data_IF_735471560245
#
_entry.id   IF_735471560245
#
_cell.length_a   1.000
_cell.length_b   1.000
_cell.length_c   1.000
_cell.angle_alpha   90.00
_cell.angle_beta   90.00
_cell.angle_gamma   90.00
#
_symmetry.space_group_name_H-M   'P 1'
#
loop_
_entity.id
_entity.type
_entity.pdbx_description
1 polymer ?
#
# COMPACT_ATOMS: atom_id res chain seq x y z
N UNK A 1 7.02 -20.95 -18.33
CA UNK A 1 5.52 -20.18 -18.18
C UNK A 1 5.16 -19.52 -17.14
N UNK A 2 4.96 -20.58 -16.77
CA UNK A 2 3.78 -20.13 -15.54
C UNK A 2 4.81 -19.18 -14.24
N UNK A 3 6.44 -19.47 -14.44
CA UNK A 3 7.30 -18.22 -13.39
C UNK A 3 7.14 -16.59 -14.36
N UNK A 4 6.52 -16.61 -14.82
CA UNK A 4 6.68 -15.55 -15.34
C UNK A 4 5.21 -14.58 -15.56
N UNK A 5 4.61 -15.33 -15.19
CA UNK A 5 2.84 -15.07 -15.10
C UNK A 5 2.88 -15.08 -13.51
N UNK A 6 3.85 -16.04 -13.09
CA UNK A 6 3.63 -15.09 -11.26
C UNK A 6 4.29 -14.10 -10.74
N UNK A 7 5.70 -14.07 -11.84
CA UNK A 7 6.64 -12.41 -11.40
C UNK A 7 5.52 -11.61 -11.61
N UNK A 8 4.73 -11.33 -12.76
CA UNK A 8 4.35 -10.10 -13.22
C UNK A 8 2.95 -10.12 -12.95
N UNK A 9 2.15 -10.51 -12.01
CA UNK A 9 0.60 -10.58 -10.95
C UNK A 9 2.04 -9.56 -10.20
N UNK A 10 2.95 -10.68 -9.46
CA UNK A 10 3.08 -10.04 -8.16
C UNK A 10 4.32 -8.10 -8.59
N UNK A 11 4.46 -7.83 -9.33
CA UNK A 11 4.96 -6.78 -9.82
C UNK A 11 3.86 -6.31 -10.37
N UNK A 12 2.58 -6.35 -11.21
CA UNK A 12 1.17 -5.99 -10.65
C UNK A 12 0.41 -5.47 -9.40
N UNK A 13 0.71 -6.30 -8.53
CA UNK A 13 0.03 -6.20 -7.42
C UNK A 13 1.09 -5.19 -6.57
N UNK A 14 2.46 -5.55 -6.84
CA UNK A 14 3.30 -4.13 -6.26
C UNK A 14 3.01 -2.66 -6.80
N UNK A 15 2.67 -2.82 -8.19
CA UNK A 15 2.45 -1.67 -8.89
C UNK A 15 1.22 -1.01 -8.00
N UNK A 16 -0.05 -1.57 -8.05
CA UNK A 16 -1.29 -0.72 -7.25
C UNK A 16 -1.13 -0.33 -5.93
N UNK A 17 0.04 -1.07 -5.32
CA UNK A 17 0.21 -0.98 -3.91
C UNK A 17 1.08 0.77 -3.52
N UNK A 18 2.35 0.07 -4.43
CA UNK A 18 3.41 1.20 -4.48
C UNK A 18 2.87 2.48 -4.77
N UNK A 19 2.79 3.71 -4.01
CA UNK A 19 2.57 4.92 -4.33
C UNK A 19 2.79 6.22 -3.37
N UNK A 20 1.79 7.30 -3.82
CA UNK A 20 1.41 8.13 -2.65
C UNK A 20 1.53 7.77 -1.33
N UNK A 21 0.43 6.75 -0.91
CA UNK A 21 0.62 6.00 0.18
C UNK A 21 1.75 5.90 1.04
N UNK A 22 3.06 5.40 0.53
CA UNK A 22 4.14 5.08 0.87
C UNK A 22 4.97 5.79 1.52
N UNK A 23 5.05 7.12 1.10
CA UNK A 23 5.81 8.44 1.01
C UNK A 23 4.46 9.57 1.67
N UNK A 24 3.80 9.57 1.04
CA UNK A 24 3.11 10.64 1.82
C UNK A 24 2.30 10.55 2.72
N UNK A 25 2.02 9.01 3.00
CA UNK A 25 1.06 8.30 3.89
C UNK A 25 1.93 8.39 5.20
N UNK A 26 3.52 7.79 4.96
CA UNK A 26 4.04 7.52 5.98
C UNK A 26 4.56 8.82 6.93
N UNK A 27 4.85 10.19 5.54
CA UNK A 27 5.11 11.31 6.00
C UNK A 27 3.88 11.84 7.11
N UNK A 28 2.80 11.91 6.51
CA UNK A 28 1.59 12.56 7.35
C UNK A 28 1.10 11.30 8.99
N UNK A 29 1.58 10.15 8.69
CA UNK A 29 1.41 9.44 9.83
C UNK A 29 2.30 10.09 11.12
N UNK A 30 3.69 10.22 10.35
CA UNK A 30 5.03 10.86 11.54
C UNK A 30 4.44 12.66 11.79
N UNK A 31 4.00 13.25 10.80
CA UNK A 31 3.24 14.60 11.36
C UNK A 31 1.90 14.27 12.27
N UNK A 32 1.15 13.44 12.42
CA UNK A 32 -0.01 13.45 13.32
C UNK A 32 0.09 12.87 14.34
N UNK A 33 0.74 11.40 14.24
CA UNK A 33 0.93 10.75 15.16
C UNK A 33 2.09 10.43 15.81
N UNK A 34 3.22 11.14 15.32
CA UNK A 34 4.95 11.37 15.79
C UNK A 34 5.77 9.87 15.51
N UNK A 35 6.80 10.65 15.74
CA UNK A 35 7.68 9.07 15.34
C UNK A 35 7.60 8.12 15.83
N UNK A 36 6.70 7.39 16.85
CA UNK A 36 6.21 6.74 17.39
C UNK A 36 5.05 5.64 16.11
N UNK A 37 4.91 6.40 15.56
CA UNK A 37 3.26 6.48 14.63
C UNK A 37 4.90 5.02 13.36
N UNK A 38 5.74 5.55 13.37
CA UNK A 38 6.48 4.12 12.26
C UNK A 38 6.78 3.20 12.97
N UNK A 39 6.80 2.58 13.95
CA UNK A 39 7.15 1.44 15.29
C UNK A 39 5.50 1.06 14.76
N UNK A 40 4.62 1.27 15.26
CA UNK A 40 3.34 0.64 15.25
C UNK A 40 3.32 0.81 13.61
N UNK A 41 3.61 0.91 13.05
CA UNK A 41 3.44 0.57 10.93
C UNK A 41 4.10 -0.43 10.74
N UNK A 42 5.59 -0.59 10.83
CA UNK A 42 6.15 -1.85 11.27
C UNK A 42 5.43 -2.95 11.81
N UNK A 43 4.92 -3.13 13.10
CA UNK A 43 4.24 -4.05 13.72
C UNK A 43 2.77 -4.10 12.72
N UNK A 44 2.54 -2.80 12.37
CA UNK A 44 0.77 -3.77 11.98
C UNK A 44 1.09 -4.30 10.56
N UNK A 45 2.42 -4.19 9.60
CA UNK A 45 2.99 -5.00 8.30
C UNK A 45 2.99 -6.71 8.69
N UNK A 46 3.52 -6.71 9.93
CA UNK A 46 3.11 -8.15 10.58
C UNK A 46 1.52 -9.03 10.25
N UNK A 47 0.79 -8.43 10.66
CA UNK A 47 -0.45 -8.67 11.24
C UNK A 47 -1.17 -7.88 9.42
N UNK A 48 -0.96 -7.61 8.50
CA UNK A 48 -1.16 -7.06 7.33
C UNK A 48 -1.02 -8.50 6.60
N UNK A 49 0.16 -8.70 6.87
CA UNK A 49 0.87 -9.78 5.82
C UNK A 49 0.38 -11.19 5.71
N UNK A 50 -0.56 -11.57 7.37
CA UNK A 50 -1.26 -12.87 7.44
C UNK A 50 -2.70 -12.70 7.28
N UNK A 51 -3.28 -11.39 7.43
CA UNK A 51 -4.31 -10.81 6.34
C UNK A 51 -4.35 -10.85 4.83
N UNK A 52 -3.33 -10.40 4.51
CA UNK A 52 -3.10 -10.64 2.66
C UNK A 52 -2.80 -12.27 2.13
N UNK A 53 -2.22 -13.06 3.09
CA UNK A 53 -1.80 -14.28 3.26
C UNK A 53 -3.51 -15.10 2.90
N UNK A 54 -4.39 -14.81 4.14
CA UNK A 54 -6.03 -15.46 3.77
C UNK A 54 -6.32 -14.82 2.35
N UNK A 55 -6.53 -14.05 2.03
CA UNK A 55 -7.09 -12.66 0.87
C UNK A 55 -6.85 -13.62 -0.62
N UNK A 56 -5.24 -13.84 -0.36
CA UNK A 56 -4.92 -14.02 -1.71
C UNK A 56 -4.95 -15.59 -1.94
N UNK A 57 -4.94 -16.32 -0.42
CA UNK A 57 -5.19 -18.07 -0.76
C UNK A 57 -6.82 -18.13 -0.84
N UNK A 58 -7.47 -17.10 -0.63
CA UNK A 58 -8.79 -18.00 -0.90
C UNK A 58 -9.00 -17.02 -1.94
N UNK A 59 -8.47 -16.25 -2.40
CA UNK A 59 -9.13 -16.15 -4.17
C UNK A 59 -8.21 -17.07 -4.95
N UNK A 60 -7.23 -17.84 -5.11
CA UNK A 60 -6.83 -18.57 -5.72
C UNK A 60 -7.06 -20.03 -5.69
N UNK A 61 -8.20 -20.32 -4.52
CA UNK A 61 -8.84 -21.52 -4.70
C UNK A 61 -10.37 -21.46 -5.33
N UNK A 62 -10.48 -20.00 -5.52
CA UNK A 62 -11.89 -20.51 -6.29
C UNK A 62 -11.37 -20.38 -7.50
N UNK A 63 -12.62 -21.13 -8.56
CA UNK A 63 -12.14 -21.97 -9.49
C UNK A 63 -13.50 -21.33 -10.81
N UNK A 64 -13.44 -21.30 -12.07
CA UNK A 64 -14.87 -21.02 -12.82
C UNK A 64 -14.46 -19.76 -13.18
N UNK A 65 -16.45 -18.99 -12.95
CA UNK A 65 -16.67 -18.33 -13.11
C UNK A 65 -16.31 -17.20 -11.89
N UNK A 66 -16.23 -17.86 -11.06
CA UNK A 66 -16.11 -17.06 -9.36
C UNK A 66 -14.62 -17.24 -9.63
N UNK A 67 -13.41 -16.67 -10.29
CA UNK A 67 -12.10 -16.87 -10.73
C UNK A 67 -12.53 -14.84 -10.14
N UNK A 68 -12.10 -13.91 -9.45
CA UNK A 68 -12.36 -13.14 -9.66
C UNK A 68 -12.53 -11.94 -8.59
N UNK A 69 -13.19 -12.35 -7.27
CA UNK A 69 -12.83 -11.71 -6.05
C UNK A 69 -13.47 -11.90 -4.67
N UNK A 70 -13.33 -11.36 -4.34
CA UNK A 70 -14.19 -11.77 -2.89
C UNK A 70 -15.55 -11.22 -2.82
N UNK A 71 -16.08 -10.61 -3.59
CA UNK A 71 -17.15 -10.32 -4.00
C UNK A 71 -17.70 -11.52 -4.19
N UNK A 72 -17.58 -12.65 -4.67
CA UNK A 72 -17.81 -14.21 -5.53
C UNK A 72 -17.75 -14.97 -4.08
N UNK A 73 -16.44 -14.63 -3.56
CA UNK A 73 -15.83 -15.84 -2.42
C UNK A 73 -17.48 -15.59 -1.45
N UNK A 74 -17.72 -14.03 -1.32
CA UNK A 74 -18.97 -13.74 -0.06
C UNK A 74 -20.46 -14.56 -0.40
N UNK A 75 -20.88 -14.65 -1.54
CA UNK A 75 -21.97 -15.36 -2.29
C UNK A 75 -21.75 -16.83 -1.91
N UNK A 76 -20.44 -17.42 -2.26
CA UNK A 76 -19.98 -18.47 -1.83
C UNK A 76 -20.36 -18.93 -0.39
N UNK A 77 -19.42 -18.39 0.66
CA UNK A 77 -19.51 -18.94 1.90
C UNK A 77 -20.55 -18.33 3.06
N UNK A 78 -21.84 -17.60 2.31
CA UNK A 78 -22.83 -16.99 3.43
C UNK A 78 -23.88 -17.75 2.11
N UNK A 79 -24.71 -17.87 2.55
CA UNK A 79 -25.93 -18.85 1.61
C UNK A 79 -26.81 -17.69 1.47
N UNK A 80 -27.53 -17.10 2.87
CA UNK A 80 -28.37 -16.66 3.12
C UNK A 80 -27.97 -14.83 2.77
N UNK A 81 -27.16 -14.19 2.80
CA UNK A 81 -26.49 -12.67 3.19
C UNK A 81 -25.18 -12.74 2.04
N UNK A 82 -25.06 -13.52 1.48
CA UNK A 82 -23.57 -13.05 0.57
C UNK A 82 -23.74 -12.47 -0.47
N UNK A 83 -24.90 -12.42 -1.40
CA UNK A 83 -25.12 -11.79 -2.89
C UNK A 83 -24.71 -10.43 -2.57
N UNK A 84 -25.37 -10.30 -1.59
CA UNK A 84 -26.05 -9.09 -0.55
C UNK A 84 -24.31 -8.02 -0.23
N UNK A 85 -23.49 -8.91 0.73
CA UNK A 85 -22.58 -8.59 1.01
C UNK A 85 -21.28 -8.63 0.05
N UNK A 86 -21.51 -9.47 -1.29
CA UNK A 86 -20.53 -9.23 -2.37
C UNK A 86 -21.12 -8.06 -3.11
N UNK A 87 -22.41 -7.60 -3.58
CA UNK A 87 -22.75 -6.41 -4.00
C UNK A 87 -22.16 -5.01 -3.43
N UNK A 88 -22.42 -5.46 -1.92
CA UNK A 88 -21.85 -4.24 -0.83
C UNK A 88 -20.22 -3.85 -0.94
N UNK A 89 -19.90 -4.79 -0.80
CA UNK A 89 -18.54 -4.90 -1.25
C UNK A 89 -17.67 -4.13 -2.57
N UNK A 90 -18.27 -5.12 -3.48
CA UNK A 90 -18.19 -4.57 -5.17
C UNK A 90 -18.24 -2.72 -5.13
N UNK A 91 -19.27 -2.34 -4.46
CA UNK A 91 -19.58 -0.80 -4.76
C UNK A 91 -18.50 -0.18 -3.75
N UNK A 92 -18.18 -0.71 -2.52
CA UNK A 92 -17.55 0.21 -1.96
C UNK A 92 -16.22 0.11 -2.56
N UNK A 93 -15.40 -1.14 -2.86
CA UNK A 93 -14.28 -1.69 -3.88
C UNK A 93 -14.26 -0.12 -5.07
N UNK A 94 -15.35 -0.30 -5.81
CA UNK A 94 -15.62 0.79 -7.11
C UNK A 94 -14.98 2.64 -6.00
N UNK A 95 -15.58 2.74 -5.11
CA UNK A 95 -15.66 4.26 -4.27
C UNK A 95 -13.82 4.29 -4.25
N UNK A 96 -13.31 3.25 -3.31
CA UNK A 96 -12.32 3.30 -2.91
C UNK A 96 -11.15 3.01 -4.26
N UNK A 97 -11.52 2.40 -5.10
CA UNK A 97 -10.63 2.52 -6.50
C UNK A 97 -10.60 4.28 -7.09
N UNK A 98 -11.49 4.58 -6.82
CA UNK A 98 -11.69 6.12 -7.30
C UNK A 98 -11.18 7.43 -6.06
N UNK A 99 -11.08 7.13 -5.06
CA UNK A 99 -10.56 7.94 -4.07
C UNK A 99 -9.04 7.50 -3.80
N UNK A 100 -8.41 6.16 -3.50
CA UNK A 100 -7.48 5.89 -3.26
C UNK A 100 -6.93 5.84 -4.78
N UNK A 101 -7.09 5.29 -5.44
CA UNK A 101 -6.79 4.87 -6.96
C UNK A 101 -6.29 6.27 -7.91
N UNK A 102 -6.66 7.41 -7.57
CA UNK A 102 -6.97 7.92 -8.39
C UNK A 102 -7.13 9.28 -8.02
N UNK A 103 -7.93 9.77 -6.45
CA UNK A 103 -8.13 11.92 -6.66
C UNK A 103 -6.74 11.65 -5.40
N UNK A 104 -6.62 11.36 -4.32
CA UNK A 104 -5.30 11.54 -3.72
C UNK A 104 -3.87 11.37 -4.46
N UNK A 105 -3.94 9.99 -5.49
CA UNK A 105 -2.83 10.57 -5.61
C UNK A 105 -2.46 11.14 -7.08
N UNK A 106 -3.31 11.67 -7.99
CA UNK A 106 -3.60 12.87 -8.68
C UNK A 106 -2.86 14.33 -7.73
N UNK A 107 -3.93 14.41 -6.85
CA UNK A 107 -3.55 15.70 -5.82
C UNK A 107 -2.04 15.66 -5.41
N UNK A 108 -1.71 14.39 -4.92
CA UNK A 108 -0.19 14.45 -4.45
C UNK A 108 0.49 14.67 -5.73
N UNK A 109 0.58 14.07 -6.82
CA UNK A 109 1.38 14.32 -8.47
C UNK A 109 1.85 15.89 -8.19
N UNK A 110 0.26 16.37 -8.67
CA UNK A 110 -0.08 17.98 -8.87
C UNK A 110 0.47 18.67 -7.81
N UNK A 111 0.97 18.19 -6.45
CA UNK A 111 1.51 19.23 -5.49
C UNK A 111 2.60 18.72 -5.23
N UNK A 112 3.40 18.39 -5.84
CA UNK A 112 4.64 17.94 -6.54
C UNK A 112 5.43 18.41 -7.45
N UNK A 113 4.29 18.64 -8.29
CA UNK A 113 4.97 19.65 -10.06
C UNK A 113 5.18 21.13 -9.48
N UNK A 114 4.30 21.40 -8.59
CA UNK A 114 3.73 22.47 -7.73
C UNK A 114 5.32 22.88 -6.88
N UNK A 115 5.37 21.93 -5.86
CA UNK A 115 6.59 22.21 -5.17
C UNK A 115 7.77 22.14 -5.52
N UNK A 116 8.51 20.70 -6.55
CA UNK A 116 9.69 20.77 -7.28
C UNK A 116 9.57 21.57 -8.57
N UNK A 117 8.19 21.79 -9.39
CA UNK A 117 9.15 22.32 -10.86
C UNK A 117 8.41 23.71 -10.83
N UNK A 118 7.82 24.12 -9.71
CA UNK A 118 7.20 25.45 -9.76
C UNK A 118 5.68 25.58 -11.08
N UNK A 119 5.32 24.23 -10.85
CA UNK A 119 4.38 24.56 -12.12
C UNK A 119 2.94 24.33 -11.41
N UNK A 120 1.90 25.17 -11.91
CA UNK A 120 0.76 25.73 -11.24
C UNK A 120 0.03 24.51 -11.47
N UNK A 121 -0.84 23.65 -10.33
CA UNK A 121 -1.65 22.68 -9.96
C UNK A 121 -2.93 22.33 -11.35
N UNK A 122 -2.97 23.54 -11.44
CA UNK A 122 -4.04 23.72 -12.52
C UNK A 122 -3.80 23.28 -13.63
N UNK A 123 -2.36 23.66 -14.19
CA UNK A 123 -2.12 23.22 -15.28
C UNK A 123 -1.13 21.63 -15.21
N UNK A 124 -0.69 21.32 -13.85
CA UNK A 124 -0.28 20.05 -13.90
C UNK A 124 -1.36 18.78 -14.08
N UNK A 125 -2.61 18.86 -13.27
CA UNK A 125 -3.81 18.28 -12.86
C UNK A 125 -4.16 18.27 -14.72
N UNK A 126 -4.04 19.49 -15.33
CA UNK A 126 -4.77 19.15 -16.63
C UNK A 126 -3.90 18.05 -17.20
N UNK A 127 -2.50 18.18 -17.37
CA UNK A 127 -1.48 17.39 -17.86
C UNK A 127 -1.55 15.75 -17.82
N UNK A 128 -1.73 15.94 -16.24
CA UNK A 128 -2.12 14.07 -16.19
C UNK A 128 -3.45 14.20 -15.84
N UNK A 129 -4.62 14.87 -16.31
CA UNK A 129 -6.02 13.87 -17.15
C UNK A 129 -5.55 13.75 -18.71
N UNK A 130 -4.58 14.42 -19.18
CA UNK A 130 -4.70 13.40 -20.13
C UNK A 130 -3.96 12.86 -20.68
N UNK A 131 -2.85 12.50 -19.84
CA UNK A 131 -2.14 11.15 -19.52
C UNK A 131 -3.05 10.41 -19.19
N UNK A 132 -3.44 10.40 -18.42
CA UNK A 132 -4.98 9.38 -17.72
C UNK A 132 -5.57 8.39 -19.14
N UNK A 133 -6.53 9.98 -19.55
CA UNK A 133 -7.05 9.35 -20.97
C UNK A 133 -6.21 8.58 -21.86
N UNK A 134 -5.29 9.05 -22.03
CA UNK A 134 -4.56 8.08 -23.09
C UNK A 134 -4.16 6.93 -22.62
N UNK A 135 -3.84 6.77 -21.73
CA UNK A 135 -3.26 5.50 -20.61
C UNK A 135 -4.58 4.28 -21.25
N UNK A 136 -5.76 5.49 -20.25
CA UNK A 136 -6.85 4.14 -20.58
C UNK A 136 -8.17 3.84 -22.03
N UNK A 137 -7.50 5.29 -22.82
CA UNK A 137 -7.37 4.64 -24.09
C UNK A 137 -6.70 3.48 -24.96
N UNK A 138 -5.63 3.16 -24.08
CA UNK A 138 -4.95 1.65 -24.38
C UNK A 138 -5.53 0.45 -24.07
N UNK A 139 -5.21 -0.49 -24.47
CA UNK A 139 -5.85 -1.75 -23.69
C UNK A 139 -5.21 -1.79 -22.91
N UNK A 140 -5.87 -2.77 -21.84
CA UNK A 140 -4.94 -2.78 -20.29
C UNK A 140 -3.91 -4.02 -20.73
N UNK A 141 -3.93 -4.36 -21.45
CA UNK A 141 -2.66 -5.64 -21.51
C UNK A 141 -1.45 -4.72 -22.03
N UNK A 142 -1.24 -3.34 -22.68
CA UNK A 142 -0.21 -2.14 -22.78
C UNK A 142 0.11 -1.80 -21.59
N UNK A 143 -0.99 -1.42 -20.36
CA UNK A 143 -0.77 -0.52 -19.69
C UNK A 143 0.56 -1.99 -18.46
N UNK A 144 0.12 -2.89 -18.53
CA UNK A 144 0.33 -4.33 -17.65
C UNK A 144 1.62 -4.41 -17.88
N UNK A 145 2.17 -4.12 -19.41
CA UNK A 145 3.40 -3.92 -19.95
C UNK A 145 4.48 -3.32 -19.39
N UNK A 146 3.84 -2.00 -19.39
CA UNK A 146 4.54 -0.56 -18.94
C UNK A 146 5.16 -0.88 -17.47
N UNK A 147 3.72 -1.11 -16.73
CA UNK A 147 4.19 -1.08 -15.20
C UNK A 147 4.97 -2.40 -14.92
N UNK A 148 4.97 -3.42 -15.48
CA UNK A 148 6.05 -4.51 -15.31
C UNK A 148 7.76 -4.05 -15.37
N UNK A 149 7.91 -2.80 -16.04
CA UNK A 149 9.59 -2.40 -16.23
C UNK A 149 9.47 -1.56 -15.79
N UNK A 150 8.41 -0.36 -15.59
CA UNK A 150 8.65 0.99 -14.95
C UNK A 150 8.51 0.52 -13.20
N UNK A 151 7.46 -0.05 -12.50
CA UNK A 151 7.58 -0.34 -11.03
C UNK A 151 8.88 -0.60 -10.70
N UNK A 152 9.70 -1.93 -11.11
CA UNK A 152 10.42 -2.60 -10.27
C UNK A 152 12.17 -1.38 -10.50
N UNK A 153 12.12 -0.20 -11.98
CA UNK A 153 13.05 0.38 -11.93
C UNK A 153 12.71 1.71 -11.14
N UNK A 154 11.49 2.48 -10.84
CA UNK A 154 11.15 3.24 -9.96
C UNK A 154 11.47 2.96 -8.07
N UNK A 155 11.38 1.65 -7.99
CA UNK A 155 11.31 1.34 -6.85
C UNK A 155 12.96 1.32 -6.27
N UNK A 156 13.54 0.73 -7.11
CA UNK A 156 14.67 0.81 -6.84
C UNK A 156 15.88 1.97 -6.84
N UNK A 157 15.27 2.86 -7.77
CA UNK A 157 15.88 4.24 -7.91
C UNK A 157 15.46 5.41 -6.11
N UNK A 158 14.10 4.74 -5.80
CA UNK A 158 13.54 5.13 -4.69
C UNK A 158 14.30 4.65 -3.56
N UNK A 159 14.98 3.16 -3.28
CA UNK A 159 15.61 2.57 -2.63
C UNK A 159 17.24 3.19 -2.10
N UNK A 160 17.27 3.60 -3.47
CA UNK A 160 19.08 3.94 -3.76
C UNK A 160 18.76 5.36 -2.73
N UNK A 161 17.71 6.14 -3.32
CA UNK A 161 18.01 7.62 -2.75
C UNK A 161 17.51 7.87 -1.19
N UNK A 162 16.81 6.73 -0.47
CA UNK A 162 16.07 6.72 0.45
C UNK A 162 17.83 5.94 1.22
N UNK A 163 18.25 5.62 0.74
CA UNK A 163 19.57 4.84 1.76
C UNK A 163 20.37 5.70 1.42
N UNK A 164 20.60 6.64 0.31
CA UNK A 164 21.69 7.88 0.46
C UNK A 164 21.43 8.93 1.31
N UNK A 165 20.26 9.04 1.80
CA UNK A 165 19.64 9.84 2.89
C UNK A 165 20.39 9.23 4.13
N UNK A 166 19.92 8.24 4.18
CA UNK A 166 20.10 7.11 5.59
C UNK A 166 21.99 6.94 5.60
N UNK A 167 22.48 6.67 4.70
CA UNK A 167 24.14 6.84 4.69
C UNK A 167 24.50 8.15 5.03
N UNK A 168 24.55 9.25 4.73
CA UNK A 168 24.46 10.23 4.71
C UNK A 168 24.87 10.96 6.16
N UNK A 169 23.90 10.23 6.87
CA UNK A 169 23.06 10.44 8.41
C UNK A 169 23.20 9.46 9.34
N UNK A 170 24.02 8.70 8.92
CA UNK A 170 24.24 7.14 9.68
C UNK A 170 24.17 7.24 11.55
N UNK A 171 25.02 8.28 11.70
CA UNK A 171 25.54 8.86 12.91
C UNK A 171 23.94 8.89 13.93
N UNK A 172 22.94 9.38 13.01
CA UNK A 172 21.70 9.71 13.97
C UNK A 172 20.76 8.17 14.02
N UNK A 173 21.23 7.64 13.22
CA UNK A 173 20.51 5.92 13.42
C UNK A 173 20.26 5.80 14.66
N UNK A 174 20.91 5.75 15.66
CA UNK A 174 20.86 5.16 17.05
C UNK A 174 20.14 6.25 17.74
N UNK A 175 19.61 7.44 17.55
CA UNK A 175 19.07 8.41 18.21
C UNK A 175 18.01 8.23 17.52
N UNK A 176 17.64 7.82 16.11
CA UNK A 176 16.16 7.87 15.34
C UNK A 176 15.58 6.92 15.92
N UNK A 177 16.09 5.50 16.02
CA UNK A 177 15.73 4.33 16.40
C UNK A 177 15.22 4.39 18.21
N UNK A 178 15.84 4.95 18.56
CA UNK A 178 15.38 5.38 20.33
C UNK A 178 14.32 6.53 20.28
N UNK A 179 14.46 7.40 19.99
CA UNK A 179 12.90 8.40 19.24
C UNK A 179 11.76 7.53 18.69
N UNK A 180 11.67 6.53 17.70
CA UNK A 180 10.98 5.87 17.33
C UNK A 180 10.37 4.90 18.38
N UNK A 181 11.37 4.30 19.26
CA UNK A 181 10.81 3.17 20.00
C UNK A 181 10.19 4.07 21.31
N UNK A 182 10.99 5.37 22.08
CA UNK A 182 10.53 6.14 22.86
C UNK A 182 9.06 6.55 22.88
N UNK A 183 8.92 7.22 21.57
CA UNK A 183 7.84 7.61 20.93
C UNK A 183 6.29 6.76 20.92
N UNK A 184 6.66 5.58 20.66
CA UNK A 184 5.40 4.42 20.29
C UNK A 184 5.26 3.64 21.65
N UNK A 185 6.29 3.94 22.83
CA UNK A 185 5.63 3.62 24.21
C UNK A 185 6.08 4.38 25.56
N UNK A 186 5.41 5.41 24.92
CA UNK A 186 5.75 6.61 26.21
C UNK A 186 4.58 6.62 27.05
N UNK A 187 4.84 6.32 28.09
CA UNK A 187 4.00 5.84 29.11
C UNK A 187 2.58 6.51 29.47
N UNK A 188 1.54 6.66 29.11
CA UNK A 188 0.37 7.12 29.21
C UNK A 188 0.04 7.10 30.59
N UNK A 189 0.69 6.93 31.78
CA UNK A 189 0.16 7.28 33.50
C UNK A 189 1.48 8.09 33.72
N UNK A 190 2.24 8.50 32.90
CA UNK A 190 3.47 9.23 33.80
C UNK A 190 3.42 10.91 33.57
N UNK A 191 2.54 11.11 32.40
CA UNK A 191 2.36 13.11 32.29
C UNK A 191 0.86 13.26 31.77
N UNK A 192 -0.07 12.73 31.89
CA UNK A 192 -1.63 13.60 31.80
C UNK A 192 -1.90 12.93 30.44
N UNK A 193 -3.11 14.03 29.83
CA UNK A 193 -3.56 13.52 28.70
C UNK A 193 -3.02 13.98 27.37
N UNK A 194 -1.95 14.95 27.78
CA UNK A 194 -1.51 14.95 26.00
C UNK A 194 -0.79 14.06 25.47
N UNK A 195 0.22 13.23 26.59
CA UNK A 195 1.04 11.89 26.41
C UNK A 195 0.09 10.90 26.05
N UNK A 196 -0.90 10.96 26.55
CA UNK A 196 -1.78 9.58 26.51
C UNK A 196 -1.94 9.52 25.08
N UNK A 197 -2.66 10.82 24.81
CA UNK A 197 -3.07 11.58 23.50
C UNK A 197 -2.15 10.82 22.45
N UNK A 198 -1.29 11.73 22.58
CA UNK A 198 0.12 11.03 21.21
C UNK A 198 0.74 9.45 21.30
N UNK A 199 0.00 8.54 22.33
CA UNK A 199 0.35 7.12 21.79
C UNK A 199 -0.83 6.93 20.97
N UNK A 200 -2.18 7.03 21.33
CA UNK A 200 -2.90 6.69 20.97
C UNK A 200 -3.43 6.75 19.64
N UNK A 201 -2.82 8.17 19.32
CA UNK A 201 -2.32 8.82 17.71
C UNK A 201 -1.21 8.14 17.14
N UNK A 202 -0.63 7.90 17.54
CA UNK A 202 0.53 7.59 17.09
C UNK A 202 0.72 5.80 16.76
N UNK A 203 -0.54 5.04 17.61
CA UNK A 203 -1.01 3.74 17.37
C UNK A 203 -1.87 3.51 16.01
N UNK A 204 -2.56 4.59 16.42
CA UNK A 204 -3.84 5.08 15.41
C UNK A 204 -3.37 4.72 14.16
N UNK A 205 -2.40 6.05 13.87
CA UNK A 205 -2.03 6.40 12.47
C UNK A 205 -0.81 5.34 11.91
N UNK A 206 -0.29 4.19 12.99
CA UNK A 206 0.61 3.79 12.48
C UNK A 206 -0.24 2.52 11.82
N UNK A 207 -1.18 2.04 12.63
CA UNK A 207 -1.55 1.06 11.91
C UNK A 207 -2.82 1.55 10.52
N UNK A 208 -3.82 2.35 10.58
CA UNK A 208 -4.23 2.95 9.71
C UNK A 208 -3.21 3.79 8.22
N UNK A 209 -2.05 3.59 8.36
CA UNK A 209 -1.23 4.05 7.07
C UNK A 209 -0.08 2.26 6.84
N UNK A 210 -0.42 1.85 7.86
CA UNK A 210 0.10 0.58 7.56
C UNK A 210 -0.75 -0.54 6.75
N UNK A 211 -1.97 -0.25 6.82
CA UNK A 211 -3.32 -1.15 6.18
C UNK A 211 -3.37 -0.57 4.82
N UNK A 212 -3.24 1.13 4.94
CA UNK A 212 -3.59 2.03 3.57
C UNK A 212 -2.58 1.45 2.72
N UNK A 213 -1.17 1.41 3.44
CA UNK A 213 -0.19 1.86 2.33
C UNK A 213 -0.06 -0.26 1.68
N UNK A 214 -0.25 -1.20 2.22
CA UNK A 214 -0.16 -2.51 1.27
C UNK A 214 -1.32 -3.03 1.01
N UNK A 215 -2.86 -2.38 1.60
CA UNK A 215 -3.71 -2.42 1.13
C UNK A 215 -4.66 -3.55 1.61
N UNK A 216 -3.87 -4.00 2.84
CA UNK A 216 -4.53 -5.35 3.77
C UNK A 216 -5.73 -5.20 4.21
N UNK A 217 -6.68 -6.42 4.02
CA UNK A 217 -8.29 -5.83 4.50
C UNK A 217 -8.92 -5.41 3.51
N UNK A 218 -8.80 -4.77 2.61
CA UNK A 218 -9.57 -4.48 2.01
C UNK A 218 -10.11 -5.39 0.66
N UNK A 219 -9.35 -6.68 0.45
CA UNK A 219 -9.30 -7.42 -0.11
C UNK A 219 -9.12 -7.35 -1.56
N UNK A 220 -8.69 -6.31 -2.39
CA UNK A 220 -8.08 -5.44 -3.80
C UNK A 220 -7.17 -6.04 -4.31
N UNK A 221 -5.93 -6.69 -3.73
CA UNK A 221 -5.16 -7.55 -4.19
C UNK A 221 -5.45 -8.88 -4.89
N UNK A 222 -6.59 -9.21 -3.95
CA UNK A 222 -7.28 -10.90 -4.41
C UNK A 222 -7.92 -10.63 -5.86
N UNK A 223 -8.12 -9.44 -6.42
CA UNK A 223 -8.44 -9.58 -8.10
C UNK A 223 -6.98 -9.63 -8.62
N UNK A 224 -5.62 -8.67 -8.62
CA UNK A 224 -4.94 -9.37 -9.34
C UNK A 224 -3.99 -10.55 -8.99
N UNK A 225 -4.66 -10.99 -8.03
CA UNK A 225 -3.86 -12.91 -7.39
C UNK A 225 -5.00 -13.70 -8.37
N UNK A 226 -6.07 -13.58 -8.28
CA UNK A 226 -7.09 -14.51 -8.81
C UNK A 226 -6.85 -14.74 -10.38
N UNK A 227 -5.86 -14.01 -10.85
CA UNK A 227 -5.13 -14.22 -12.28
C UNK A 227 -4.40 -15.00 -12.68
N UNK A 228 -3.85 -15.52 -11.32
CA UNK A 228 -2.10 -16.55 -11.18
C UNK A 228 -2.86 -17.61 -11.18
N UNK A 229 -3.13 -18.31 -12.68
CA UNK A 229 -2.96 -19.65 -12.65
C UNK A 229 -2.11 -20.45 -11.93
N UNK A 230 -1.91 -20.33 -10.20
CA UNK A 230 -1.19 -21.44 -9.69
C UNK A 230 -1.95 -22.60 -9.42
N UNK A 231 -1.36 -23.66 -9.41
CA UNK A 231 -1.86 -25.38 -8.78
C UNK A 231 -2.33 -25.59 -7.46
N UNK A 232 -1.27 -24.24 -6.56
CA UNK A 232 -1.21 -24.35 -5.14
C UNK A 232 -1.82 -23.04 -4.70
N UNK A 233 -2.67 -22.70 -4.34
CA UNK A 233 -3.24 -21.49 -3.58
C UNK A 233 -2.51 -21.11 -2.63
N UNK A 234 -1.77 -21.64 -1.73
CA UNK A 234 -0.73 -21.36 -1.18
C UNK A 234 0.67 -20.10 -1.41
N UNK A 235 0.98 -20.41 -2.44
CA UNK A 235 1.63 -19.69 -3.45
C UNK A 235 1.18 -18.50 -3.46
N UNK A 236 0.13 -18.21 -3.83
CA UNK A 236 -0.82 -16.80 -4.15
C UNK A 236 -1.07 -16.15 -2.68
N UNK A 237 -0.86 -17.12 -1.48
CA UNK A 237 -0.83 -15.89 -0.44
C UNK A 237 0.74 -15.85 0.36
N UNK A 238 1.29 -16.92 0.02
CA UNK A 238 3.30 -16.48 0.12
C UNK A 238 3.45 -15.04 -0.95
N UNK A 239 3.11 -14.34 -2.40
CA UNK A 239 3.04 -13.53 -3.12
C UNK A 239 2.51 -12.54 -2.28
N UNK A 240 1.69 -12.63 -1.69
CA UNK A 240 0.79 -11.29 -0.85
C UNK A 240 1.51 -11.14 0.33
N UNK A 241 2.47 -12.05 1.17
CA UNK A 241 3.41 -11.68 2.06
C UNK A 241 4.35 -10.77 1.68
N UNK A 242 5.06 -11.25 0.07
CA UNK A 242 6.27 -10.73 0.13
C UNK A 242 5.62 -9.42 -0.62
N UNK A 243 4.43 -9.03 -0.95
CA UNK A 243 4.05 -7.29 -1.30
C UNK A 243 4.05 -6.81 0.01
N UNK A 244 3.34 -7.11 1.26
CA UNK A 244 3.08 -6.83 2.05
C UNK A 244 5.12 -6.00 2.79
N UNK A 245 5.22 -6.97 2.80
CA UNK A 245 6.85 -6.92 2.81
C UNK A 245 7.61 -6.01 2.33
N UNK A 246 7.57 -5.93 0.72
CA UNK A 246 8.36 -4.54 0.50
C UNK A 246 8.05 -3.57 0.27
N UNK A 247 6.54 -3.29 0.58
CA UNK A 247 5.53 -2.07 -0.04
C UNK A 247 6.13 -1.16 1.68
N UNK A 248 5.28 -2.20 3.02
CA UNK A 248 5.06 -1.39 4.35
C UNK A 248 6.56 -1.71 5.02
N UNK A 249 7.03 -2.79 5.38
CA UNK A 249 8.26 -3.22 5.58
C UNK A 249 9.37 -3.56 5.19
N UNK A 250 9.62 -2.35 4.00
CA UNK A 250 10.80 -2.63 3.68
C UNK A 250 11.29 -0.79 3.35
N UNK A 251 9.61 -0.12 2.15
CA UNK A 251 10.07 0.77 1.76
C UNK A 251 9.54 1.97 2.51
N UNK A 252 7.91 2.09 3.19
CA UNK A 252 7.65 2.92 4.68
C UNK A 252 8.77 3.19 5.47
N UNK A 253 9.43 2.07 5.85
CA UNK A 253 10.16 1.65 7.01
C UNK A 253 11.54 2.69 6.28
N UNK A 254 12.21 2.70 5.45
CA UNK A 254 13.01 3.59 4.71
C UNK A 254 12.22 4.67 4.33
N UNK A 255 11.11 5.17 4.11
CA UNK A 255 10.41 6.49 4.13
C UNK A 255 10.49 7.16 5.79
N UNK A 256 10.24 6.69 6.29
CA UNK A 256 10.49 6.91 7.77
C UNK A 256 11.64 7.22 8.51
N UNK A 257 12.25 6.34 8.03
CA UNK A 257 13.78 6.81 8.39
C UNK A 257 14.40 7.83 7.87
N UNK A 258 14.19 7.55 6.47
CA UNK A 258 15.12 9.27 5.66
C UNK A 258 13.86 10.88 5.82
N UNK A 259 12.75 10.43 6.57
CA UNK A 259 12.18 11.84 7.16
C UNK A 259 12.47 11.98 8.62
N UNK A 260 12.78 11.28 9.33
CA UNK A 260 13.18 11.22 11.00
C UNK A 260 14.90 11.37 11.29
#
# INVERSE_FOLDING_TARGET
MKDKEARRSLFLALAGTLGVGNIFGVAAGILIGGAGSLFWLALATVFSAVIKYAEATLSASLSGEDRGGIHKALAHIFPRCGSFLGALYAGLTVLLAFLMGSAIQSSALASCAEAALDIPIGLSSLIFLFAVIISVAGKSEKIAKITEKVIPLTTIIYIIMALSVIFVNISRIPQTLYLIVKSAFAPASVGGGALSFLFSKGLSEGFARGTLSNEAGTGTSSLAHSRISTSEPSMAGLAGIVEVFFDTGLLCVLTGLAIL
#
